data_IF_445516439654
#
_entry.id   IF_445516439654
#
_cell.length_a   1.000
_cell.length_b   1.000
_cell.length_c   1.000
_cell.angle_alpha   90.00
_cell.angle_beta   90.00
_cell.angle_gamma   90.00
#
_symmetry.space_group_name_H-M   'P 1'
#
loop_
_entity.id
_entity.type
_entity.pdbx_description
1 polymer ?
#
# COMPACT_ATOMS: atom_id res chain seq x y z
N UNK A 1 -16.99 11.98 -52.84
CA UNK A 1 -16.88 10.49 -53.90
C UNK A 1 -17.61 9.55 -53.15
N UNK A 2 -18.45 8.24 -53.78
CA UNK A 2 -19.42 7.67 -53.25
C UNK A 2 -18.77 6.51 -52.39
N UNK A 3 -19.62 5.91 -51.22
CA UNK A 3 -19.87 4.43 -51.36
C UNK A 3 -20.29 4.07 -49.79
N UNK A 4 -21.89 4.40 -49.60
CA UNK A 4 -22.88 3.62 -49.74
C UNK A 4 -22.48 1.84 -48.98
N UNK A 5 -22.99 1.30 -48.01
CA UNK A 5 -23.33 0.05 -48.39
C UNK A 5 -24.65 0.30 -47.26
N UNK A 6 -25.98 -0.31 -47.30
CA UNK A 6 -27.57 -0.19 -47.03
C UNK A 6 -27.79 -1.47 -46.74
N UNK A 7 -28.70 -1.47 -45.11
CA UNK A 7 -30.03 -1.92 -44.76
C UNK A 7 -30.05 -3.35 -44.01
N UNK A 8 -30.67 -3.56 -43.48
CA UNK A 8 -31.75 -3.97 -43.40
C UNK A 8 -32.14 -4.36 -41.57
N UNK A 9 -33.67 -3.48 -41.67
CA UNK A 9 -34.06 -3.57 -40.31
C UNK A 9 -35.17 -5.11 -40.57
N UNK A 10 -35.59 -5.33 -39.45
CA UNK A 10 -36.14 -6.49 -38.93
C UNK A 10 -36.47 -6.80 -37.44
N UNK A 11 -38.15 -5.71 -37.00
CA UNK A 11 -38.75 -5.52 -35.98
C UNK A 11 -39.60 -7.16 -36.30
N UNK A 12 -40.11 -7.81 -35.30
CA UNK A 12 -41.07 -8.89 -35.24
C UNK A 12 -41.51 -8.83 -33.84
N UNK A 13 -42.53 -8.39 -34.05
CA UNK A 13 -43.67 -8.37 -32.54
C UNK A 13 -44.70 -9.48 -31.94
N UNK A 14 -44.95 -9.72 -30.93
CA UNK A 14 -46.31 -11.34 -30.34
C UNK A 14 -45.61 -12.21 -29.90
N UNK A 15 -46.10 -12.55 -28.69
CA UNK A 15 -47.03 -12.42 -28.34
C UNK A 15 -47.63 -12.78 -26.73
N UNK A 16 -48.26 -12.48 -25.82
CA UNK A 16 -48.05 -12.63 -24.52
C UNK A 16 -48.96 -13.97 -24.34
N UNK A 17 -48.35 -14.83 -23.73
CA UNK A 17 -50.02 -15.55 -22.98
C UNK A 17 -49.53 -15.67 -21.01
N UNK A 18 -50.88 -15.65 -20.57
CA UNK A 18 -51.00 -15.69 -19.12
C UNK A 18 -50.61 -16.91 -18.24
N UNK A 19 -50.21 -16.73 -16.90
CA UNK A 19 -50.52 -17.36 -15.88
C UNK A 19 -51.00 -19.34 -15.77
N UNK A 20 -50.62 -19.97 -15.07
CA UNK A 20 -51.42 -20.29 -13.78
C UNK A 20 -50.10 -21.16 -12.13
N UNK A 21 -50.48 -20.05 -11.20
CA UNK A 21 -50.02 -20.83 -10.27
C UNK A 21 -51.05 -22.18 -9.61
N UNK A 22 -50.66 -23.49 -9.42
CA UNK A 22 -51.21 -24.77 -8.28
C UNK A 22 -50.69 -25.55 -8.00
N UNK A 23 -50.64 -25.55 -7.00
CA UNK A 23 -49.74 -26.74 -5.48
C UNK A 23 -50.49 -27.63 -6.46
N UNK A 24 -50.18 -28.86 -4.80
CA UNK A 24 -49.05 -29.75 -5.28
C UNK A 24 -49.48 -31.36 -5.20
N UNK A 25 -48.70 -32.37 -5.12
CA UNK A 25 -49.02 -33.61 -4.74
C UNK A 25 -47.80 -34.54 -5.45
N UNK A 26 -47.27 -35.10 -3.37
CA UNK A 26 -46.91 -36.52 -3.35
C UNK A 26 -45.95 -37.63 -4.28
N UNK A 27 -44.94 -37.67 -3.71
CA UNK A 27 -44.44 -39.42 -3.77
C UNK A 27 -44.30 -40.05 -4.90
N UNK A 28 -42.74 -40.07 -6.03
CA UNK A 28 -41.85 -42.31 -5.36
C UNK A 28 -40.69 -41.66 -6.14
N UNK A 29 -39.37 -42.22 -4.74
CA UNK A 29 -38.37 -42.13 -5.04
C UNK A 29 -37.62 -42.67 -6.37
N UNK A 30 -36.31 -42.28 -6.78
CA UNK A 30 -35.23 -43.17 -6.69
C UNK A 30 -34.62 -42.20 -7.25
N UNK A 31 -32.77 -42.05 -6.80
CA UNK A 31 -31.79 -40.71 -6.66
C UNK A 31 -31.07 -40.46 -8.30
N UNK A 32 -31.01 -39.43 -8.13
CA UNK A 32 -29.97 -38.68 -8.93
C UNK A 32 -28.87 -38.34 -7.63
N UNK A 33 -27.89 -38.79 -7.97
CA UNK A 33 -26.72 -38.36 -7.68
C UNK A 33 -26.54 -37.08 -8.18
N UNK A 34 -26.67 -36.30 -7.82
CA UNK A 34 -26.79 -34.39 -7.90
C UNK A 34 -24.97 -34.47 -6.83
N UNK A 35 -23.80 -34.64 -7.69
CA UNK A 35 -22.70 -33.60 -7.50
C UNK A 35 -23.23 -31.99 -7.12
N UNK A 36 -23.29 -31.97 -5.15
CA UNK A 36 -22.77 -30.97 -5.01
C UNK A 36 -21.81 -30.34 -5.17
N UNK A 37 -21.84 -29.16 -6.03
CA UNK A 37 -20.52 -28.56 -6.67
C UNK A 37 -20.62 -27.93 -5.00
N UNK A 38 -19.75 -27.99 -4.05
CA UNK A 38 -19.10 -27.40 -2.61
C UNK A 38 -19.29 -25.87 -2.93
N UNK A 39 -20.56 -25.46 -2.52
CA UNK A 39 -20.29 -23.49 -2.24
C UNK A 39 -19.27 -23.41 -0.93
N UNK A 40 -18.55 -22.92 -0.91
CA UNK A 40 -17.59 -22.63 0.22
C UNK A 40 -18.47 -21.85 0.84
N UNK A 41 -19.25 -23.13 2.11
CA UNK A 41 -19.36 -22.36 3.38
C UNK A 41 -18.64 -22.01 4.43
N UNK A 42 -18.58 -20.11 3.97
CA UNK A 42 -18.19 -19.35 4.72
C UNK A 42 -18.90 -18.89 6.15
N UNK A 43 -19.74 -19.87 6.60
CA UNK A 43 -20.31 -19.41 7.67
C UNK A 43 -21.20 -21.22 7.78
N UNK A 44 -20.74 -21.19 9.47
CA UNK A 44 -21.40 -22.78 9.64
C UNK A 44 -21.38 -22.89 11.57
N UNK A 45 -22.68 -23.88 11.80
CA UNK A 45 -23.08 -23.57 13.45
C UNK A 45 -23.47 -24.76 13.78
N UNK A 46 -22.42 -25.35 15.18
CA UNK A 46 -22.74 -26.36 15.88
C UNK A 46 -24.21 -26.77 16.74
N UNK A 47 -25.29 -25.24 16.96
CA UNK A 47 -25.89 -25.50 18.01
C UNK A 47 -25.80 -24.54 19.17
N UNK A 48 -24.14 -24.25 19.50
CA UNK A 48 -23.51 -23.67 20.77
C UNK A 48 -23.08 -22.48 19.79
N UNK A 49 -22.13 -22.45 19.04
CA UNK A 49 -21.79 -21.20 18.91
C UNK A 49 -22.58 -21.51 16.95
N UNK A 50 -21.91 -20.08 16.23
CA UNK A 50 -22.41 -19.84 15.02
C UNK A 50 -20.55 -19.00 14.26
N UNK A 51 -19.75 -19.79 13.93
CA UNK A 51 -18.81 -18.62 13.28
C UNK A 51 -18.69 -18.55 11.66
N UNK A 52 -18.33 -17.43 11.66
CA UNK A 52 -18.48 -16.96 9.90
C UNK A 52 -17.18 -16.14 9.96
N UNK A 53 -16.54 -16.37 9.03
CA UNK A 53 -15.52 -15.19 8.13
C UNK A 53 -16.24 -14.65 7.48
N UNK A 54 -15.85 -13.53 7.78
CA UNK A 54 -16.39 -12.36 7.18
C UNK A 54 -15.67 -12.04 5.91
N UNK A 55 -14.41 -11.63 6.34
CA UNK A 55 -13.45 -11.22 5.43
C UNK A 55 -11.91 -12.12 5.57
N UNK A 56 -11.40 -11.46 4.46
CA UNK A 56 -9.64 -11.95 4.54
C UNK A 56 -9.26 -10.52 3.32
N UNK A 57 -7.97 -10.98 3.78
CA UNK A 57 -6.41 -10.29 2.76
C UNK A 57 -5.60 -10.39 2.96
N UNK A 58 -4.19 -10.47 2.24
CA UNK A 58 -3.20 -10.78 2.44
C UNK A 58 -2.48 -9.52 2.71
N UNK A 59 -1.73 -9.62 4.17
CA UNK A 59 -0.82 -8.30 4.60
C UNK A 59 0.42 -8.67 4.82
N UNK A 60 1.17 -7.92 4.95
CA UNK A 60 2.68 -7.74 5.48
C UNK A 60 2.72 -7.36 6.76
N UNK A 61 2.69 -7.96 8.02
CA UNK A 61 3.03 -7.41 9.09
C UNK A 61 4.52 -6.87 9.36
N UNK A 62 4.54 -6.18 10.19
CA UNK A 62 6.08 -5.22 10.51
C UNK A 62 7.06 -6.10 10.52
N UNK A 63 6.75 -7.61 11.23
CA UNK A 63 7.66 -8.28 11.82
C UNK A 63 7.33 -10.12 10.66
N UNK A 64 6.96 -9.54 9.72
CA UNK A 64 6.69 -10.65 8.99
C UNK A 64 7.85 -10.55 8.08
N UNK A 65 8.09 -11.73 7.09
CA UNK A 65 9.04 -11.59 6.19
C UNK A 65 9.02 -11.66 4.78
N UNK A 66 9.31 -10.88 4.05
CA UNK A 66 8.55 -10.41 2.95
C UNK A 66 8.71 -11.04 1.78
N UNK A 67 9.28 -12.41 1.83
CA UNK A 67 8.69 -13.21 0.51
C UNK A 67 7.99 -14.15 1.00
N UNK A 68 7.31 -14.10 2.66
CA UNK A 68 6.36 -15.04 3.09
C UNK A 68 5.08 -14.09 2.82
N UNK A 69 3.92 -15.14 2.37
CA UNK A 69 2.63 -14.94 2.58
C UNK A 69 1.51 -14.88 3.51
N UNK A 70 0.92 -13.81 4.44
CA UNK A 70 0.51 -13.70 5.76
C UNK A 70 -1.31 -13.56 5.06
N UNK A 71 -2.29 -14.59 5.23
CA UNK A 71 -3.86 -14.61 5.28
C UNK A 71 -3.78 -14.02 6.70
N UNK A 72 -4.64 -12.78 6.43
CA UNK A 72 -5.69 -12.15 7.98
C UNK A 72 -7.16 -12.30 7.48
N UNK A 73 -7.68 -13.48 7.91
CA UNK A 73 -9.09 -13.93 8.26
C UNK A 73 -9.63 -12.98 9.52
N UNK A 74 -10.83 -12.28 8.97
CA UNK A 74 -11.59 -11.58 9.93
C UNK A 74 -12.76 -12.71 9.74
N UNK A 75 -12.87 -12.92 11.54
CA UNK A 75 -13.89 -14.12 12.29
C UNK A 75 -14.94 -13.30 13.19
N UNK A 76 -16.52 -13.89 12.80
CA UNK A 76 -17.31 -13.34 13.67
C UNK A 76 -17.46 -14.57 14.07
N UNK A 77 -17.74 -14.87 15.45
CA UNK A 77 -18.18 -15.68 16.77
C UNK A 77 -19.40 -15.30 17.58
N UNK A 78 -20.97 -16.52 17.25
CA UNK A 78 -21.63 -15.64 18.09
C UNK A 78 -22.10 -16.67 18.81
N UNK A 79 -22.49 -16.45 20.16
CA UNK A 79 -23.15 -17.41 20.98
C UNK A 79 -24.40 -17.63 20.56
N UNK A 80 -24.96 -19.17 21.01
CA UNK A 80 -26.09 -19.22 20.39
C UNK A 80 -26.83 -19.99 21.68
N UNK A 81 -26.05 -20.17 22.67
CA UNK A 81 -26.22 -20.79 24.17
C UNK A 81 -26.93 -19.58 24.90
N UNK A 82 -27.60 -20.12 25.67
CA UNK A 82 -28.66 -19.39 27.28
C UNK A 82 -27.43 -18.87 27.76
N UNK A 83 -26.11 -19.50 28.10
CA UNK A 83 -25.49 -18.90 28.70
C UNK A 83 -23.85 -18.00 28.45
N UNK A 84 -22.91 -17.44 29.61
CA UNK A 84 -21.99 -16.90 28.97
C UNK A 84 -20.78 -18.00 28.68
N UNK A 85 -20.34 -18.05 27.41
CA UNK A 85 -19.23 -18.79 26.43
C UNK A 85 -17.86 -17.97 26.88
N UNK A 86 -16.77 -18.01 26.61
CA UNK A 86 -15.75 -18.01 27.06
C UNK A 86 -14.96 -18.66 25.35
N UNK A 87 -14.56 -17.48 24.42
CA UNK A 87 -13.91 -17.89 23.44
C UNK A 87 -12.30 -17.45 23.44
N UNK A 88 -11.97 -17.83 22.39
CA UNK A 88 -10.51 -18.17 22.61
C UNK A 88 -9.82 -18.13 20.77
N UNK A 89 -8.97 -17.83 20.86
CA UNK A 89 -8.18 -18.19 19.88
C UNK A 89 -7.57 -19.47 20.06
N UNK A 90 -7.41 -20.23 20.93
CA UNK A 90 -7.10 -21.17 21.35
C UNK A 90 -7.99 -22.27 21.00
N UNK A 91 -9.12 -21.58 20.63
CA UNK A 91 -10.39 -22.72 20.19
C UNK A 91 -10.50 -23.01 19.04
N UNK A 92 -9.32 -22.48 17.81
CA UNK A 92 -9.14 -22.18 16.25
C UNK A 92 -8.00 -23.26 15.74
N UNK A 93 -8.68 -24.31 15.19
CA UNK A 93 -7.04 -24.68 14.33
C UNK A 93 -7.44 -24.57 12.95
N UNK A 94 -6.47 -24.31 12.42
CA UNK A 94 -5.73 -24.08 10.97
C UNK A 94 -5.16 -24.88 10.52
N UNK A 95 -5.74 -25.84 9.46
CA UNK A 95 -4.87 -26.84 9.14
C UNK A 95 -4.90 -26.85 7.55
N UNK A 96 -3.55 -26.99 6.63
CA UNK A 96 -3.56 -27.55 5.07
C UNK A 96 -3.95 -28.83 4.90
N UNK A 97 -4.00 -28.77 3.82
CA UNK A 97 -4.54 -30.58 3.27
C UNK A 97 -4.07 -31.11 3.67
N UNK A 98 -2.81 -31.82 3.99
CA UNK A 98 -2.13 -32.76 4.91
C UNK A 98 -2.60 -33.20 5.82
N UNK A 99 -3.53 -31.91 6.77
CA UNK A 99 -3.62 -31.98 8.27
C UNK A 99 -2.64 -31.54 9.48
N UNK A 100 -1.57 -30.78 8.77
CA UNK A 100 -0.74 -30.06 9.55
C UNK A 100 -1.51 -29.21 10.36
N UNK A 101 -1.21 -28.58 11.55
CA UNK A 101 -1.65 -27.61 12.19
C UNK A 101 -0.87 -26.00 12.11
N UNK A 102 -1.07 -25.44 11.21
CA UNK A 102 -0.59 -24.20 11.06
C UNK A 102 -1.17 -22.94 12.24
N UNK A 103 -0.17 -22.44 12.78
CA UNK A 103 0.00 -21.66 14.41
C UNK A 103 -0.25 -20.23 13.76
N UNK A 104 -1.52 -19.46 14.21
CA UNK A 104 -1.61 -18.30 14.22
C UNK A 104 0.12 -17.32 14.16
N UNK A 105 0.07 -15.97 13.42
CA UNK A 105 1.12 -15.16 13.74
C UNK A 105 0.58 -14.06 14.65
N UNK A 106 1.32 -13.39 15.15
CA UNK A 106 1.21 -12.58 16.35
C UNK A 106 1.37 -10.88 15.56
N UNK A 107 0.25 -10.13 14.93
CA UNK A 107 0.71 -9.39 14.17
C UNK A 107 0.75 -7.85 15.74
N UNK A 108 1.78 -7.35 15.64
CA UNK A 108 2.21 -5.90 16.63
C UNK A 108 1.09 -4.56 15.40
N UNK A 109 0.42 -3.82 16.03
CA UNK A 109 -0.14 -2.72 15.85
C UNK A 109 -0.02 -1.83 16.59
N UNK A 110 0.70 -0.81 16.80
CA UNK A 110 0.97 0.55 18.37
C UNK A 110 -0.53 1.14 17.95
N UNK A 111 -0.99 1.16 16.93
CA UNK A 111 -2.69 1.94 16.80
C UNK A 111 -3.64 1.25 17.17
N UNK A 112 -3.91 0.36 17.37
CA UNK A 112 -4.48 -0.77 18.05
C UNK A 112 -5.65 -0.95 16.75
N UNK A 113 -5.21 -0.24 15.60
CA UNK A 113 -6.35 -0.22 14.39
C UNK A 113 -6.86 -1.54 13.66
N UNK A 114 -5.69 -2.21 13.86
CA UNK A 114 -5.89 -4.21 13.50
C UNK A 114 -6.21 -5.10 14.57
N UNK A 115 -7.98 -5.45 15.16
CA UNK A 115 -8.53 -5.98 15.78
C UNK A 115 -8.19 -7.06 15.59
N UNK A 116 -6.67 -7.82 16.61
CA UNK A 116 -6.78 -9.73 16.46
C UNK A 116 -7.85 -10.18 17.67
N UNK A 117 -8.00 -10.98 17.26
CA UNK A 117 -9.32 -12.35 18.44
C UNK A 117 -8.43 -12.88 19.12
N UNK A 118 -9.00 -11.60 20.54
CA UNK A 118 -8.50 -12.28 21.49
C UNK A 118 -8.99 -12.74 22.66
N UNK A 119 -8.91 -13.62 23.44
CA UNK A 119 -9.88 -14.37 24.50
C UNK A 119 -11.08 -13.32 25.09
N UNK A 120 -12.33 -13.73 24.97
CA UNK A 120 -13.77 -13.14 25.43
C UNK A 120 -14.65 -13.55 26.01
N UNK A 121 -15.28 -12.98 26.86
CA UNK A 121 -15.92 -13.66 27.60
C UNK A 121 -17.69 -13.65 27.23
N UNK A 122 -18.18 -14.14 26.11
CA UNK A 122 -19.36 -13.73 25.16
C UNK A 122 -21.09 -14.18 26.49
N UNK A 123 -21.38 -13.05 25.99
CA UNK A 123 -23.12 -13.44 26.57
C UNK A 123 -23.89 -14.21 25.66
N UNK A 124 -24.62 -14.29 26.00
CA UNK A 124 -26.10 -14.78 25.17
C UNK A 124 -26.12 -13.81 24.17
N UNK A 125 -26.42 -14.96 23.05
CA UNK A 125 -26.63 -13.78 21.63
C UNK A 125 -26.01 -12.76 21.11
N UNK A 126 -24.73 -12.51 21.76
CA UNK A 126 -23.48 -11.48 21.44
C UNK A 126 -22.78 -12.33 20.60
N UNK A 127 -22.12 -11.44 19.61
CA UNK A 127 -21.19 -11.50 18.89
C UNK A 127 -19.51 -10.96 19.14
N UNK A 128 -18.61 -11.67 18.85
CA UNK A 128 -17.11 -11.56 19.33
C UNK A 128 -16.50 -11.54 17.70
N UNK A 129 -15.72 -10.46 17.28
CA UNK A 129 -15.26 -10.48 15.99
C UNK A 129 -13.48 -9.94 16.10
N UNK A 130 -12.75 -10.64 15.23
CA UNK A 130 -11.46 -10.03 15.13
C UNK A 130 -10.45 -10.68 14.14
N UNK A 131 -9.52 -10.39 13.73
CA UNK A 131 -8.74 -11.01 13.07
C UNK A 131 -7.90 -12.38 13.31
N UNK A 132 -7.59 -13.26 12.51
CA UNK A 132 -6.69 -14.38 13.15
C UNK A 132 -5.82 -14.27 11.69
N UNK A 133 -4.55 -14.41 11.90
CA UNK A 133 -3.60 -14.42 11.07
C UNK A 133 -2.59 -15.73 10.63
N UNK A 134 -2.61 -16.28 9.27
CA UNK A 134 -1.85 -17.50 9.15
C UNK A 134 -0.64 -17.17 8.05
N UNK A 135 0.66 -17.61 8.08
CA UNK A 135 1.33 -17.58 7.17
C UNK A 135 0.88 -18.89 6.11
N UNK A 136 0.65 -18.81 4.98
CA UNK A 136 -0.24 -19.47 3.94
C UNK A 136 0.80 -19.47 2.86
N UNK A 137 0.70 -20.87 1.94
CA UNK A 137 0.55 -20.60 0.74
C UNK A 137 -0.31 -19.94 -0.43
N UNK A 138 -0.11 -19.45 -1.37
CA UNK A 138 -1.28 -19.06 -2.09
C UNK A 138 -2.32 -19.74 -2.62
N UNK A 139 -1.84 -20.90 -3.25
CA UNK A 139 -2.25 -21.90 -4.30
C UNK A 139 -3.08 -23.04 -3.18
N UNK A 140 -2.77 -23.43 -2.25
CA UNK A 140 -2.95 -24.39 -1.53
C UNK A 140 -4.22 -24.23 -0.76
N UNK A 141 -4.94 -25.00 -0.23
CA UNK A 141 -6.03 -25.36 0.15
C UNK A 141 -6.02 -25.48 1.81
N UNK A 142 -6.87 -24.83 2.59
CA UNK A 142 -7.02 -25.01 4.10
C UNK A 142 -8.52 -25.06 4.73
N UNK A 143 -8.41 -25.81 6.07
CA UNK A 143 -9.57 -25.92 6.74
C UNK A 143 -9.26 -25.26 8.14
N UNK A 144 -10.42 -24.31 8.41
CA UNK A 144 -10.12 -23.15 9.61
C UNK A 144 -11.75 -24.46 10.16
N UNK A 145 -11.11 -25.20 11.70
CA UNK A 145 -12.14 -25.64 12.55
C UNK A 145 -12.10 -24.79 13.83
N UNK A 146 -13.26 -25.14 14.30
CA UNK A 146 -13.66 -24.28 15.79
C UNK A 146 -14.44 -25.57 16.60
N UNK A 147 -13.60 -25.82 17.82
CA UNK A 147 -13.91 -26.70 18.52
C UNK A 147 -14.06 -26.26 19.91
N UNK A 148 -14.32 -25.94 20.90
CA UNK A 148 -14.74 -25.53 22.13
C UNK A 148 -13.76 -26.55 22.92
N UNK A 149 -12.77 -25.77 23.57
CA UNK A 149 -12.07 -26.68 24.28
C UNK A 149 -12.58 -26.68 26.00
N UNK A 150 -13.31 -27.67 26.31
CA UNK A 150 -13.63 -28.18 27.90
C UNK A 150 -12.89 -28.16 28.45
N UNK A 151 -12.45 -28.53 30.31
CA UNK A 151 -11.79 -29.15 31.31
C UNK A 151 -12.26 -30.73 31.18
N UNK A 152 -13.71 -31.08 30.85
CA UNK A 152 -14.11 -32.18 30.97
C UNK A 152 -13.66 -32.94 29.24
N UNK A 153 -13.25 -34.03 28.67
CA UNK A 153 -12.74 -34.72 28.13
C UNK A 153 -14.09 -35.19 27.46
N UNK A 154 -15.22 -35.55 27.89
CA UNK A 154 -16.27 -36.04 28.08
C UNK A 154 -17.37 -35.43 26.74
N UNK A 155 -17.17 -33.97 27.23
CA UNK A 155 -17.81 -32.82 27.03
C UNK A 155 -17.44 -32.45 25.48
N UNK A 156 -17.60 -33.52 24.19
CA UNK A 156 -17.79 -33.44 23.08
C UNK A 156 -18.35 -32.16 22.41
N UNK A 157 -17.89 -31.67 21.95
CA UNK A 157 -18.86 -30.63 21.34
C UNK A 157 -18.73 -30.72 19.83
N UNK A 158 -19.75 -30.36 18.95
CA UNK A 158 -19.54 -30.90 17.42
C UNK A 158 -18.63 -29.67 16.95
N UNK A 159 -17.40 -29.79 16.07
CA UNK A 159 -16.71 -29.19 15.16
C UNK A 159 -17.25 -28.63 14.27
N UNK A 160 -17.21 -27.47 14.03
CA UNK A 160 -17.31 -26.33 13.18
C UNK A 160 -16.54 -26.38 12.11
N UNK A 161 -16.19 -26.83 11.00
CA UNK A 161 -15.02 -26.50 9.72
C UNK A 161 -15.85 -25.78 8.33
N UNK A 162 -14.75 -24.88 7.94
CA UNK A 162 -15.01 -23.93 7.18
C UNK A 162 -13.68 -24.24 5.94
N UNK A 163 -14.19 -24.06 4.96
CA UNK A 163 -12.77 -24.24 3.67
C UNK A 163 -12.15 -22.62 3.59
N UNK A 164 -11.05 -22.60 3.54
CA UNK A 164 -10.34 -21.32 3.02
C UNK A 164 -9.39 -21.32 1.70
N UNK A 165 -9.95 -20.79 1.47
CA UNK A 165 -8.76 -20.65 -0.16
C UNK A 165 -8.31 -19.49 -0.08
N UNK A 166 -6.78 -19.53 0.10
CA UNK A 166 -6.54 -18.00 0.09
C UNK A 166 -6.17 -17.00 -1.05
N UNK A 167 -6.33 -18.35 -2.28
CA UNK A 167 -6.36 -17.55 -3.36
C UNK A 167 -7.69 -16.71 -3.74
N UNK A 168 -8.65 -17.04 -3.10
CA UNK A 168 -10.01 -16.04 -3.26
C UNK A 168 -9.78 -14.86 -2.46
N UNK A 169 -9.02 -14.30 -1.64
CA UNK A 169 -8.69 -13.24 -1.34
C UNK A 169 -7.90 -11.75 -1.74
N UNK A 170 -8.06 -10.54 -1.88
CA UNK A 170 -6.86 -9.46 -2.04
C UNK A 170 -5.77 -9.68 -2.16
N UNK A 171 -4.99 -9.78 -2.92
CA UNK A 171 -3.50 -9.62 -2.73
C UNK A 171 -2.76 -8.71 -3.18
N UNK A 172 -2.64 -7.08 -2.43
CA UNK A 172 -2.10 -6.02 -3.07
C UNK A 172 -1.22 -5.38 -2.54
N UNK A 173 -0.22 -6.22 -1.92
CA UNK A 173 0.94 -5.70 -1.60
C UNK A 173 1.92 -5.00 -2.60
N UNK A 174 2.22 -5.54 -3.30
CA UNK A 174 2.61 -5.09 -4.60
C UNK A 174 2.09 -3.82 -5.10
N UNK A 175 1.06 -3.64 -5.37
CA UNK A 175 0.11 -2.60 -5.71
C UNK A 175 0.19 -1.39 -4.83
N UNK A 176 0.29 -1.41 -3.74
CA UNK A 176 0.76 -0.69 -2.39
C UNK A 176 1.54 0.41 -2.53
N UNK A 177 2.92 -0.04 -3.56
CA UNK A 177 3.81 1.12 -3.43
C UNK A 177 3.53 1.94 -4.58
N UNK A 178 2.47 1.62 -5.10
CA UNK A 178 2.03 3.06 -5.92
C UNK A 178 1.78 3.92 -5.18
N UNK A 179 1.35 4.16 -4.03
CA UNK A 179 1.28 5.23 -2.79
C UNK A 179 2.63 6.12 -2.90
N UNK A 180 3.69 5.19 -2.73
CA UNK A 180 4.70 5.96 -2.44
C UNK A 180 4.95 6.49 -3.72
N UNK A 181 5.27 6.20 -5.06
CA UNK A 181 5.27 6.37 -6.59
C UNK A 181 4.55 7.47 -6.52
N UNK A 182 3.41 7.99 -6.26
CA UNK A 182 2.38 8.99 -6.60
C UNK A 182 2.53 9.87 -5.48
N UNK A 183 2.82 9.98 -4.18
CA UNK A 183 2.82 10.90 -3.20
C UNK A 183 4.38 11.69 -3.89
N UNK A 184 5.67 10.90 -3.76
CA UNK A 184 7.11 11.08 -4.69
C UNK A 184 6.44 12.20 -5.66
N UNK A 185 5.73 11.33 -6.85
CA UNK A 185 5.67 12.16 -8.12
C UNK A 185 5.09 13.52 -7.90
N UNK A 186 4.03 13.34 -7.25
CA UNK A 186 2.94 14.86 -7.25
C UNK A 186 3.56 15.55 -6.35
N UNK A 187 4.48 15.63 -5.22
CA UNK A 187 5.18 16.38 -4.45
C UNK A 187 6.88 16.87 -4.94
N UNK A 188 7.87 16.21 -5.24
CA UNK A 188 9.22 15.78 -5.49
C UNK A 188 9.25 15.75 -6.73
N UNK A 189 8.33 15.55 -7.86
CA UNK A 189 8.73 14.73 -9.47
C UNK A 189 7.68 16.19 -10.55
N UNK A 190 7.23 16.97 -9.83
CA UNK A 190 6.52 18.00 -10.59
C UNK A 190 5.06 16.93 -11.32
N UNK A 191 4.99 16.29 -11.04
CA UNK A 191 3.52 15.30 -11.46
C UNK A 191 3.80 14.64 -12.81
N UNK A 192 5.14 14.73 -13.37
CA UNK A 192 5.03 14.34 -14.65
C UNK A 192 6.20 13.17 -14.80
N UNK A 193 6.45 12.39 -13.46
CA UNK A 193 6.99 11.20 -13.79
C UNK A 193 6.74 10.44 -14.54
N UNK A 194 7.08 9.81 -15.27
CA UNK A 194 6.40 8.19 -15.57
C UNK A 194 7.04 6.96 -14.52
N UNK A 195 6.17 6.70 -14.00
CA UNK A 195 6.82 5.56 -13.16
C UNK A 195 7.17 4.57 -13.85
N UNK A 196 8.90 4.25 -14.04
CA UNK A 196 9.62 3.04 -14.66
C UNK A 196 9.51 1.63 -13.88
N UNK A 197 8.40 1.96 -12.60
CA UNK A 197 7.88 0.72 -12.66
C UNK A 197 6.64 0.51 -12.93
N UNK A 198 6.92 -0.69 -14.20
CA UNK A 198 5.72 -1.31 -14.84
C UNK A 198 4.80 -2.06 -13.51
N UNK A 199 4.67 -1.19 -12.63
CA UNK A 199 3.33 -1.86 -11.64
C UNK A 199 2.45 -1.14 -12.77
N UNK A 200 2.02 -2.45 -13.57
CA UNK A 200 0.91 -2.28 -14.58
C UNK A 200 -0.30 -1.30 -14.14
N UNK A 201 -0.58 -0.48 -14.39
CA UNK A 201 -1.76 0.49 -13.94
C UNK A 201 -2.60 -0.74 -14.31
N UNK A 202 -3.24 -1.46 -12.77
CA UNK A 202 -4.83 -1.70 -13.12
C UNK A 202 -5.54 -0.63 -13.03
N UNK A 203 -6.36 -0.62 -14.14
CA UNK A 203 -7.01 0.33 -14.56
C UNK A 203 -8.46 0.08 -13.00
N UNK A 204 -8.35 1.39 -12.11
CA UNK A 204 -8.85 1.56 -11.09
C UNK A 204 -9.22 0.70 -10.30
N UNK A 205 -8.49 0.35 -9.48
CA UNK A 205 -8.80 -0.13 -8.02
C UNK A 205 -8.82 1.35 -7.11
N UNK A 206 -10.29 1.66 -6.68
CA UNK A 206 -10.56 2.55 -5.67
C UNK A 206 -10.05 2.54 -4.13
N UNK A 207 -8.95 1.69 -4.21
CA UNK A 207 -8.21 1.41 -2.89
C UNK A 207 -7.11 2.30 -2.35
N UNK A 208 -6.46 2.85 -3.22
CA UNK A 208 -4.87 3.28 -2.94
C UNK A 208 -5.14 4.83 -3.56
N UNK A 209 -6.29 5.60 -3.60
CA UNK A 209 -6.14 7.10 -3.37
C UNK A 209 -5.44 7.69 -2.02
N UNK A 210 -4.15 8.62 -2.87
CA UNK A 210 -4.08 10.04 -2.26
C UNK A 210 -4.68 10.71 -1.32
N UNK A 211 -4.90 11.18 -0.26
CA UNK A 211 -5.71 12.18 0.64
C UNK A 211 -4.55 12.79 0.90
N UNK A 212 -4.46 14.10 1.85
CA UNK A 212 -4.15 14.81 2.61
C UNK A 212 -3.99 16.37 1.43
N UNK A 213 -2.70 17.04 1.89
CA UNK A 213 -2.77 18.68 1.17
C UNK A 213 -1.36 18.36 0.03
N UNK A 214 -1.74 17.89 -0.97
CA UNK A 214 -0.41 17.50 -1.87
C UNK A 214 0.10 18.44 -2.32
N UNK A 215 -0.82 19.62 -2.74
CA UNK A 215 -0.34 21.10 -3.28
C UNK A 215 -0.06 21.83 -2.15
N UNK A 216 -0.11 21.88 -0.58
CA UNK A 216 0.31 22.23 0.24
C UNK A 216 1.54 21.67 0.54
N UNK A 217 1.85 19.83 0.73
CA UNK A 217 3.14 19.37 0.21
C UNK A 217 4.35 19.82 -0.44
N UNK A 218 4.08 19.91 -1.77
CA UNK A 218 4.64 20.40 -2.94
C UNK A 218 5.38 21.78 -2.76
N UNK A 219 4.23 22.86 -1.85
CA UNK A 219 4.64 24.07 -1.58
C UNK A 219 5.86 23.88 -0.77
N UNK A 220 5.53 22.86 0.29
CA UNK A 220 6.28 23.27 1.49
C UNK A 220 7.89 22.45 1.26
N UNK A 221 7.76 21.72 0.21
CA UNK A 221 8.91 21.17 -0.38
C UNK A 221 9.90 22.15 -0.82
N UNK A 222 9.36 23.20 -1.94
CA UNK A 222 9.69 23.97 -3.08
C UNK A 222 10.26 24.91 -1.66
N UNK A 223 9.51 25.53 -1.21
CA UNK A 223 9.61 26.72 -0.42
C UNK A 223 11.46 26.13 0.84
N UNK A 224 11.44 24.86 0.89
CA UNK A 224 12.64 25.00 1.28
C UNK A 224 13.89 24.65 0.95
N UNK A 225 13.90 24.28 -0.22
CA UNK A 225 14.06 24.15 -2.01
C UNK A 225 15.09 25.33 -1.91
N UNK A 226 14.19 26.53 -2.00
CA UNK A 226 14.55 27.86 -2.20
C UNK A 226 15.15 28.55 -1.14
N UNK A 227 14.77 27.72 0.29
CA UNK A 227 15.84 28.18 1.44
C UNK A 227 16.88 27.91 1.20
N UNK A 228 17.06 26.60 1.25
CA UNK A 228 18.42 25.78 1.29
C UNK A 228 19.66 26.72 0.15
N UNK A 229 18.95 26.30 -0.95
CA UNK A 229 19.26 26.98 -1.90
C UNK A 229 20.33 28.40 -1.77
N UNK A 230 19.62 29.22 -1.56
CA UNK A 230 20.09 30.73 -1.38
C UNK A 230 20.50 30.94 0.61
N UNK A 231 20.55 29.73 1.13
CA UNK A 231 21.83 30.02 2.35
C UNK A 231 22.83 29.23 1.39
N UNK A 232 23.23 28.10 0.98
CA UNK A 232 24.21 27.59 0.22
C UNK A 232 25.12 28.38 -0.43
N UNK A 233 24.06 29.21 -1.40
CA UNK A 233 25.12 30.16 -2.69
C UNK A 233 24.48 31.19 -2.17
N UNK A 234 25.07 31.85 -1.09
CA UNK A 234 24.25 33.23 -0.68
C UNK A 234 25.44 34.38 -0.62
N UNK A 235 26.65 34.18 -1.70
CA UNK A 235 27.66 34.98 -1.76
C UNK A 235 26.52 35.84 -2.98
N UNK A 236 26.01 34.98 -3.75
CA UNK A 236 25.17 35.69 -4.72
C UNK A 236 23.72 35.97 -4.72
N UNK A 237 22.87 37.19 -4.68
CA UNK A 237 22.05 37.65 -4.52
C UNK A 237 20.87 36.70 -5.40
N UNK A 238 20.63 35.59 -5.70
CA UNK A 238 19.48 35.12 -6.13
C UNK A 238 17.80 35.81 -6.18
N UNK A 239 17.81 35.86 -7.19
CA UNK A 239 16.30 36.62 -6.85
C UNK A 239 15.24 35.76 -6.98
N UNK A 240 14.11 35.51 -6.61
CA UNK A 240 13.08 34.28 -6.67
C UNK A 240 12.93 33.60 -7.84
N UNK A 241 12.82 34.16 -8.94
CA UNK A 241 12.73 34.29 -9.99
C UNK A 241 13.92 33.43 -10.76
N UNK A 242 15.02 33.09 -10.18
CA UNK A 242 16.58 32.60 -10.70
C UNK A 242 16.10 31.61 -10.18
N UNK A 243 15.81 30.69 -8.62
CA UNK A 243 15.74 30.06 -7.70
C UNK A 243 14.42 29.22 -8.34
N UNK A 244 13.58 29.69 -8.63
CA UNK A 244 12.58 29.15 -8.87
C UNK A 244 12.75 28.17 -10.58
N UNK A 245 13.00 29.35 -11.14
CA UNK A 245 13.93 28.78 -12.78
C UNK A 245 14.55 27.47 -12.56
N UNK A 246 15.17 27.55 -11.60
CA UNK A 246 16.88 26.56 -11.30
C UNK A 246 15.92 25.25 -10.23
N UNK A 247 14.89 25.49 -9.71
CA UNK A 247 14.32 24.40 -8.91
C UNK A 247 13.13 23.72 -10.12
N UNK A 248 12.19 24.52 -10.99
CA UNK A 248 11.66 23.81 -12.07
C UNK A 248 12.86 22.69 -12.89
N UNK A 249 13.77 23.43 -13.21
CA UNK A 249 14.88 22.78 -14.32
C UNK A 249 15.41 21.22 -13.68
N UNK A 250 15.07 21.21 -12.32
CA UNK A 250 15.86 20.32 -11.02
C UNK A 250 14.87 19.17 -11.13
N UNK A 251 13.66 19.65 -10.78
CA UNK A 251 12.38 19.06 -10.56
C UNK A 251 11.94 18.27 -12.05
N UNK A 252 12.12 18.52 -12.95
CA UNK A 252 11.88 17.94 -14.40
C UNK A 252 12.92 17.04 -14.88
N UNK A 253 14.16 17.27 -14.55
CA UNK A 253 15.48 16.47 -14.84
C UNK A 253 15.12 15.15 -13.70
N UNK A 254 15.21 15.39 -12.66
CA UNK A 254 14.53 14.44 -12.06
C UNK A 254 13.70 13.38 -12.04
N UNK A 255 12.29 14.12 -12.49
CA UNK A 255 11.34 13.41 -13.06
C UNK A 255 11.48 12.11 -14.04
N UNK A 256 12.74 12.84 -14.76
CA UNK A 256 13.32 11.75 -16.16
C UNK A 256 14.12 10.59 -15.83
N UNK A 257 14.92 11.46 -14.51
CA UNK A 257 16.02 10.60 -14.58
C UNK A 257 16.33 9.63 -13.04
N UNK A 258 15.75 10.01 -11.85
CA UNK A 258 15.42 9.59 -10.76
C UNK A 258 15.63 7.95 -10.46
N UNK A 259 15.86 7.56 -9.91
CA UNK A 259 15.87 5.53 -10.06
C UNK A 259 15.99 5.65 -8.26
N UNK A 260 14.00 4.97 -8.35
CA UNK A 260 13.52 5.11 -6.82
C UNK A 260 13.28 3.49 -6.71
N UNK A 261 13.73 3.19 -5.69
CA UNK A 261 13.65 1.86 -5.44
C UNK A 261 12.41 1.44 -4.10
N UNK A 262 11.17 0.69 -4.78
CA UNK A 262 9.96 0.79 -3.93
C UNK A 262 9.76 -0.99 -2.73
N UNK A 263 9.70 -0.67 -1.84
CA UNK A 263 9.56 -2.34 -0.13
C UNK A 263 8.82 -1.91 0.25
N UNK A 264 7.78 -2.53 0.06
CA UNK A 264 6.71 -2.25 0.95
C UNK A 264 7.61 -3.38 1.97
N UNK A 265 7.58 -2.41 3.22
CA UNK A 265 8.05 -3.17 4.82
C UNK A 265 6.52 -3.38 5.47
N UNK A 266 5.13 -3.19 5.77
CA UNK A 266 4.37 -3.23 6.26
C UNK A 266 2.90 -2.65 5.03
N UNK A 267 1.99 -3.74 5.40
CA UNK A 267 0.91 -3.63 4.16
C UNK A 267 -0.70 -4.26 5.44
N UNK A 268 -1.02 -3.20 6.06
CA UNK A 268 -1.97 -3.39 6.87
C UNK A 268 -3.55 -2.38 6.40
N UNK A 269 -4.83 -3.01 6.71
CA UNK A 269 -5.72 -2.87 6.44
C UNK A 269 -5.89 -1.06 6.07
N UNK A 270 -5.20 -0.70 7.53
CA UNK A 270 -5.70 1.12 7.47
C UNK A 270 -3.80 1.57 7.73
N UNK A 271 -2.99 0.82 7.23
CA UNK A 271 -1.35 1.51 7.45
C UNK A 271 -1.18 0.41 6.72
N UNK A 272 0.00 1.06 5.91
CA UNK A 272 1.15 0.63 5.26
C UNK A 272 2.97 1.57 5.11
N UNK A 273 3.44 0.92 5.26
CA UNK A 273 5.20 1.83 5.05
C UNK A 273 5.55 1.01 3.78
N UNK A 274 6.01 1.87 3.23
CA UNK A 274 6.62 1.57 2.44
C UNK A 274 8.53 2.14 1.93
N UNK A 275 8.90 1.21 2.07
CA UNK A 275 10.91 2.05 2.24
C UNK A 275 10.80 2.40 0.37
N UNK A 276 11.90 3.11 0.60
CA UNK A 276 12.08 4.28 -0.66
C UNK A 276 13.88 4.22 -0.29
N UNK A 277 14.17 4.19 -1.42
CA UNK A 277 15.59 4.22 -2.01
C UNK A 277 15.99 5.46 -2.90
N UNK A 278 15.33 6.84 -2.98
CA UNK A 278 16.10 7.44 -4.20
C UNK A 278 17.01 7.75 -4.32
N UNK A 279 17.62 7.62 -5.89
CA UNK A 279 18.59 8.48 -6.64
C UNK A 279 18.38 9.57 -7.04
N UNK A 280 18.65 10.94 -6.66
CA UNK A 280 18.16 12.06 -6.86
C UNK A 280 20.11 12.72 -7.92
N UNK A 281 19.86 13.95 -8.32
CA UNK A 281 20.78 14.75 -9.23
C UNK A 281 21.68 14.97 -7.40
N UNK A 282 22.55 15.12 -7.41
CA UNK A 282 23.83 15.71 -6.73
C UNK A 282 23.84 17.26 -6.80
N UNK A 283 23.64 17.97 -5.15
CA UNK A 283 23.93 19.06 -5.70
C UNK A 283 25.47 19.59 -4.82
N UNK A 284 25.35 18.96 -3.41
CA UNK A 284 26.52 19.26 -2.52
C UNK A 284 27.78 18.56 -3.22
N UNK A 285 27.66 16.99 -3.62
CA UNK A 285 28.98 16.88 -4.30
C UNK A 285 29.53 17.77 -5.16
N UNK A 286 28.63 18.29 -5.97
CA UNK A 286 29.63 18.72 -7.20
C UNK A 286 29.58 20.37 -7.10
N UNK A 287 29.37 20.93 -6.05
CA UNK A 287 29.22 22.33 -5.31
C UNK A 287 31.06 22.03 -4.75
N UNK A 288 31.33 21.31 -4.31
CA UNK A 288 32.65 21.19 -3.33
C UNK A 288 34.31 21.19 -4.84
N UNK A 289 33.63 20.22 -5.55
CA UNK A 289 34.47 19.81 -6.31
C UNK A 289 34.52 21.30 -7.10
N UNK A 290 32.82 21.65 -7.34
CA UNK A 290 33.00 23.03 -8.74
C UNK A 290 33.66 24.20 -7.50
N UNK A 291 33.64 24.55 -6.54
CA UNK A 291 34.40 25.64 -5.65
C UNK A 291 36.05 25.44 -5.83
N UNK A 292 36.41 24.23 -6.15
CA UNK A 292 38.17 23.81 -5.82
C UNK A 292 38.23 24.04 -7.00
N UNK A 293 38.05 23.46 -8.25
CA UNK A 293 38.23 23.99 -9.70
C UNK A 293 38.07 25.50 -10.02
N UNK A 294 37.18 26.39 -9.65
CA UNK A 294 36.93 27.47 -10.24
C UNK A 294 37.79 27.97 -9.15
N UNK A 295 38.23 28.32 -8.22
CA UNK A 295 39.25 28.65 -7.15
C UNK A 295 40.42 28.90 -7.91
N UNK A 296 40.78 27.17 -8.27
CA UNK A 296 42.06 27.52 -8.68
C UNK A 296 42.60 28.06 -10.42
N UNK A 297 41.11 28.29 -10.91
CA UNK A 297 41.38 28.56 -12.38
C UNK A 297 41.25 30.05 -12.61
N UNK A 298 40.31 30.87 -11.69
CA UNK A 298 39.38 31.80 -11.83
C UNK A 298 40.14 33.17 -10.69
N UNK A 299 40.52 32.67 -9.58
CA UNK A 299 41.12 33.48 -8.25
C UNK A 299 41.59 34.50 -8.68
N UNK A 300 42.68 34.47 -9.70
CA UNK A 300 43.72 35.55 -9.87
C UNK A 300 42.96 36.66 -10.92
N UNK A 301 42.11 36.17 -11.07
CA UNK A 301 41.15 37.37 -12.16
C UNK A 301 40.08 38.20 -11.29
N UNK A 302 40.18 38.32 -9.97
CA UNK A 302 39.42 38.63 -8.95
C UNK A 302 40.16 39.53 -8.18
N UNK A 303 40.11 40.93 -8.03
CA UNK A 303 41.27 42.07 -7.17
C UNK A 303 40.49 41.95 -5.77
N UNK A 304 39.44 41.56 -5.82
CA UNK A 304 38.84 41.24 -4.08
C UNK A 304 37.64 40.29 -4.39
N UNK A 305 37.82 39.38 -2.91
CA UNK A 305 37.09 38.09 -2.67
C UNK A 305 35.86 38.23 -2.61
N UNK A 306 34.90 39.26 -2.59
CA UNK A 306 33.59 39.22 -2.37
C UNK A 306 32.96 39.04 -4.40
N UNK A 307 34.04 39.81 -4.88
CA UNK A 307 32.82 39.48 -6.50
C UNK A 307 33.78 38.07 -6.86
N UNK A 308 35.00 37.41 -6.27
CA UNK A 308 35.14 36.02 -6.64
C UNK A 308 34.01 34.96 -6.03
N UNK A 309 33.31 35.05 -4.71
CA UNK A 309 32.67 34.20 -4.23
C UNK A 309 31.13 34.85 -4.95
N UNK A 310 30.67 35.80 -5.27
CA UNK A 310 29.55 36.07 -6.39
C UNK A 310 29.68 35.35 -7.50
N UNK A 311 31.23 35.81 -8.01
CA UNK A 311 31.01 34.62 -9.27
C UNK A 311 31.37 33.59 -9.14
N UNK A 312 31.71 32.95 -8.40
CA UNK A 312 31.69 31.49 -8.00
C UNK A 312 30.11 30.89 -8.36
N UNK A 313 29.52 31.63 -7.10
CA UNK A 313 28.44 31.07 -6.64
C UNK A 313 27.12 30.71 -8.03
N UNK A 314 27.43 32.05 -8.32
CA UNK A 314 26.44 32.28 -10.02
C UNK A 314 26.45 31.48 -11.15
N UNK A 315 28.24 31.41 -11.57
CA UNK A 315 28.69 30.40 -12.20
C UNK A 315 28.18 28.89 -11.50
N UNK A 316 28.53 28.28 -10.62
CA UNK A 316 28.14 27.29 -9.95
C UNK A 316 26.69 26.85 -10.37
N UNK A 317 25.52 27.70 -10.23
CA UNK A 317 24.24 27.53 -10.80
C UNK A 317 24.14 27.46 -11.93
N UNK A 318 24.61 28.09 -12.60
CA UNK A 318 24.55 27.93 -14.46
C UNK A 318 25.21 27.13 -14.90
N UNK A 319 26.43 26.49 -14.47
CA UNK A 319 26.88 25.36 -14.69
C UNK A 319 26.19 23.77 -14.45
N UNK A 320 25.39 24.29 -13.02
CA UNK A 320 24.51 22.84 -12.49
C UNK A 320 24.12 22.80 -13.51
N UNK A 321 22.63 24.10 -14.05
CA UNK A 321 21.56 24.48 -14.57
C UNK A 321 21.64 23.57 -15.84
N UNK A 322 22.67 23.91 -16.57
CA UNK A 322 23.17 23.01 -18.25
C UNK A 322 23.63 22.22 -18.14
N UNK A 323 24.03 21.37 -17.05
CA UNK A 323 25.12 20.13 -17.03
C UNK A 323 23.48 19.22 -16.58
N UNK A 324 22.29 19.61 -15.85
CA UNK A 324 21.54 18.63 -15.17
C UNK A 324 21.03 17.27 -15.51
N UNK A 325 21.41 17.11 -16.77
CA UNK A 325 21.04 15.58 -17.68
C UNK A 325 22.27 14.58 -17.76
N UNK A 326 23.34 14.98 -17.20
CA UNK A 326 24.64 14.20 -17.18
C UNK A 326 25.17 14.49 -15.58
N UNK A 327 24.94 15.36 -14.81
CA UNK A 327 24.88 14.87 -13.54
C UNK A 327 24.70 13.84 -12.76
N UNK A 328 26.05 13.07 -11.88
CA UNK A 328 25.82 11.85 -11.25
C UNK A 328 24.43 11.88 -10.70
N UNK A 329 23.80 10.60 -10.20
CA UNK A 329 22.89 10.27 -9.31
C UNK A 329 23.66 10.24 -7.96
N UNK A 330 22.77 10.61 -7.07
CA UNK A 330 23.34 10.10 -5.82
C UNK A 330 23.08 8.84 -4.96
N UNK A 331 23.42 8.45 -4.41
CA UNK A 331 23.03 7.05 -3.84
C UNK A 331 22.51 7.04 -2.10
N UNK A 332 22.03 7.20 -1.75
CA UNK A 332 21.58 7.75 -0.27
C UNK A 332 21.79 6.24 0.95
N UNK A 333 22.72 6.92 1.66
CA UNK A 333 23.32 5.74 2.67
C UNK A 333 22.40 4.73 3.60
N UNK A 334 20.74 5.13 3.61
CA UNK A 334 19.89 3.99 4.14
C UNK A 334 18.66 4.65 3.08
N UNK A 335 17.86 3.65 3.48
CA UNK A 335 16.36 3.95 3.28
C UNK A 335 15.86 4.87 3.73
N UNK A 336 14.73 5.60 3.48
CA UNK A 336 13.66 6.05 4.24
C UNK A 336 12.41 5.60 4.42
N UNK A 337 11.62 5.81 4.98
CA UNK A 337 10.31 5.00 5.54
C UNK A 337 9.14 6.81 5.03
N UNK A 338 8.34 6.35 4.05
CA UNK A 338 7.05 6.59 4.00
C UNK A 338 5.80 5.78 4.73
N UNK A 339 4.73 6.32 5.65
CA UNK A 339 3.83 5.58 6.69
C UNK A 339 2.77 6.54 5.33
N UNK A 340 1.52 5.40 5.49
CA UNK A 340 0.33 6.18 5.07
C UNK A 340 -0.39 5.69 5.95
N UNK A 341 -1.72 6.13 6.43
CA UNK A 341 -2.60 6.12 7.24
C UNK A 341 -4.11 6.20 6.50
N UNK A 342 -4.94 5.33 6.66
CA UNK A 342 -6.40 5.15 5.74
C UNK A 342 -7.11 6.46 6.59
N UNK A 343 -7.53 7.19 6.05
CA UNK A 343 -7.92 8.50 6.68
C UNK A 343 -9.01 9.08 6.03
N UNK A 344 -10.61 8.60 5.95
CA UNK A 344 -12.42 8.95 5.51
C UNK A 344 -12.15 8.67 4.07
N UNK A 345 -11.33 6.89 3.52
CA UNK A 345 -11.21 6.36 2.43
C UNK A 345 -10.08 6.05 1.22
N UNK A 346 -9.36 7.60 2.11
CA UNK A 346 -8.07 7.50 1.80
C UNK A 346 -6.64 7.86 2.04
N UNK A 347 -5.38 7.37 1.51
CA UNK A 347 -4.17 7.60 1.84
C UNK A 347 -3.38 8.42 2.50
N UNK A 348 -3.50 9.06 3.67
CA UNK A 348 -2.84 10.45 3.78
C UNK A 348 -1.42 10.02 4.45
N UNK A 349 -0.35 10.74 4.19
CA UNK A 349 0.94 10.68 4.34
C UNK A 349 1.03 10.93 5.77
N UNK A 350 1.78 10.15 7.04
CA UNK A 350 1.90 10.90 8.49
C UNK A 350 3.15 10.72 8.09
N UNK A 351 3.62 11.89 7.97
CA UNK A 351 4.91 12.43 8.27
C UNK A 351 5.62 12.63 9.87
N UNK A 352 6.96 11.50 9.96
CA UNK A 352 8.03 11.66 10.76
C UNK A 352 9.15 12.11 10.84
N UNK A 353 9.94 12.26 11.91
CA UNK A 353 11.17 12.84 11.73
C UNK A 353 12.29 12.33 10.83
N UNK A 354 11.75 11.19 10.00
CA UNK A 354 12.84 10.97 8.83
C UNK A 354 12.10 12.03 7.42
N UNK A 355 11.52 12.25 7.72
CA UNK A 355 10.72 13.00 6.24
C UNK A 355 11.33 14.41 5.50
N UNK A 356 12.25 14.97 7.21
CA UNK A 356 13.27 16.35 6.30
C UNK A 356 14.35 15.43 5.70
N UNK A 357 14.81 14.37 5.88
CA UNK A 357 15.65 13.39 5.39
C UNK A 357 14.93 13.26 3.66
N UNK A 358 14.36 13.18 3.79
CA UNK A 358 13.60 12.94 2.29
C UNK A 358 13.57 14.15 1.41
N UNK A 359 12.90 14.94 2.30
CA UNK A 359 12.98 16.50 1.79
C UNK A 359 14.67 16.70 1.35
N UNK A 360 15.92 16.44 1.73
CA UNK A 360 16.92 16.78 1.57
C UNK A 360 17.27 15.86 0.45
N UNK A 361 16.95 14.89 0.82
CA UNK A 361 17.46 13.66 -0.61
C UNK A 361 17.02 14.77 -1.44
N UNK A 362 15.37 14.86 -2.06
CA UNK A 362 14.94 15.25 -3.28
C UNK A 362 15.32 16.79 -3.48
N UNK A 363 15.88 17.51 -2.54
CA UNK A 363 16.82 18.81 -2.92
C UNK A 363 17.95 18.55 -3.52
N UNK A 364 18.66 17.18 -3.55
CA UNK A 364 19.73 17.14 -4.27
C UNK A 364 20.93 17.21 -2.90
N UNK A 365 20.26 17.05 -1.96
CA UNK A 365 21.47 17.09 -0.84
C UNK A 365 22.02 18.51 -0.66
N UNK A 366 21.44 19.70 -1.12
CA UNK A 366 21.95 21.01 -1.10
C UNK A 366 21.96 21.54 0.71
N UNK A 367 21.26 20.76 1.26
CA UNK A 367 21.60 21.41 2.65
C UNK A 367 22.80 21.79 3.71
#
# INVERSE_FOLDING_TARGET
MKKVFQYATLLLAGMSLTACAFLPTSNQDIPSKQSQEKKDKKAASNGQVEVKIKEGQFILPSNGAADSKYLALSLEIKNKTDEKIMISSSDIGFYDSEGEKIQPVGVYDDAENFKILKYEDLAKGKTLSGYLVFKVEKDEKYELHYEKKTYDADEKTEEIKLNVDPSSYPDQIEESKKLASDYLNAVFLGGDAKSKDKAKSSKGKEDFVLGGNLEQDKNDFRAAFAEDFKRKLHDYPFTDKEVNAFIDAYVENNAKRSEISYTAAQYMPNEIVIKIKPRTVSLSKTILNYSKEFSDKHRSEYANLSEFYKAQDKNYADDMMAGLDSRPLLTPERDYQLKFVKTDGKWVLERDFSYESIVISFEGDIS
#
